data_IF_141407097097
#
_entry.id   IF_141407097097
#
_cell.length_a   1.000
_cell.length_b   1.000
_cell.length_c   1.000
_cell.angle_alpha   90.00
_cell.angle_beta   90.00
_cell.angle_gamma   90.00
#
_symmetry.space_group_name_H-M   'P 1'
#
loop_
_entity.id
_entity.type
_entity.pdbx_description
1 polymer ?
#
# COMPACT_ATOMS: atom_id res chain seq x y z
N UNK A 1 -8.89 2.72 -18.35
CA UNK A 1 -7.72 3.88 -18.18
C UNK A 1 -7.67 3.87 -16.24
N UNK A 2 -9.23 3.83 -15.56
CA UNK A 2 -9.55 3.58 -14.29
C UNK A 2 -9.19 1.94 -13.49
N UNK A 3 -9.25 1.13 -14.51
CA UNK A 3 -9.12 0.27 -14.29
C UNK A 3 -7.89 -0.71 -13.78
N UNK A 4 -6.60 0.10 -13.69
CA UNK A 4 -5.28 -0.05 -12.98
C UNK A 4 -5.44 0.98 -11.79
N UNK A 5 -6.11 1.72 -11.68
CA UNK A 5 -6.11 2.84 -11.02
C UNK A 5 -6.92 1.70 -9.32
N UNK A 6 -8.60 1.22 -9.90
CA UNK A 6 -9.21 0.49 -9.17
C UNK A 6 -8.20 -1.39 -8.82
N UNK A 7 -7.42 -1.54 -9.65
CA UNK A 7 -7.26 -3.09 -8.89
C UNK A 7 -5.80 -2.50 -8.19
N UNK A 8 -5.06 -1.52 -8.23
CA UNK A 8 -4.12 -0.96 -7.86
C UNK A 8 -4.50 -0.66 -6.35
N UNK A 9 -5.60 0.04 -6.06
CA UNK A 9 -6.19 -0.05 -4.56
C UNK A 9 -6.98 -1.19 -3.82
N UNK A 10 -7.78 -1.92 -4.64
CA UNK A 10 -7.53 -3.25 -4.10
C UNK A 10 -6.30 -4.40 -3.53
N UNK A 11 -5.44 -4.32 -4.25
CA UNK A 11 -4.07 -5.09 -4.10
C UNK A 11 -3.23 -3.94 -2.64
N UNK A 12 -3.68 -3.19 -2.23
CA UNK A 12 -2.99 -1.89 -1.26
C UNK A 12 -2.76 -3.02 -0.47
N UNK A 13 -1.62 -2.98 0.53
CA UNK A 13 -1.10 -3.39 2.10
C UNK A 13 -2.05 -2.84 2.87
N UNK A 14 -2.68 -3.13 4.06
CA UNK A 14 -3.31 -1.79 5.03
C UNK A 14 -2.71 -2.63 5.84
N UNK A 15 -2.47 -1.36 7.08
CA UNK A 15 -1.71 -1.00 8.10
C UNK A 15 -3.01 -0.66 9.25
N UNK A 16 -2.99 -0.87 10.59
CA UNK A 16 -3.43 -0.30 11.88
C UNK A 16 -3.18 0.84 11.98
N UNK A 17 -3.29 1.80 12.07
CA UNK A 17 -2.73 3.23 12.61
C UNK A 17 -3.57 3.70 14.23
N UNK A 18 -3.25 3.74 15.03
CA UNK A 18 -4.10 3.80 15.99
C UNK A 18 -5.08 2.74 16.24
N UNK A 19 -6.24 3.83 16.10
CA UNK A 19 -7.46 3.37 16.03
C UNK A 19 -8.29 2.87 14.62
N UNK A 20 -7.71 3.09 13.92
CA UNK A 20 -7.84 3.08 12.00
C UNK A 20 -7.33 2.19 11.31
N UNK A 21 -7.89 2.20 9.98
CA UNK A 21 -7.33 0.83 8.85
C UNK A 21 -6.70 2.11 8.18
N UNK A 22 -5.54 1.77 7.22
CA UNK A 22 -4.73 2.74 6.90
C UNK A 22 -4.39 2.05 5.51
N UNK A 23 -4.50 2.02 4.40
CA UNK A 23 -3.57 1.74 3.04
C UNK A 23 -2.54 2.63 2.90
N UNK A 24 -1.45 1.61 2.42
CA UNK A 24 -0.59 2.23 1.81
C UNK A 24 -0.16 2.53 0.21
N UNK A 25 -0.55 3.42 -0.27
CA UNK A 25 -0.60 3.26 -1.93
C UNK A 25 0.57 3.91 -2.67
N UNK A 26 1.03 3.06 -3.37
CA UNK A 26 2.38 3.76 -3.99
C UNK A 26 2.35 5.18 -4.84
N UNK A 27 1.38 5.79 -4.96
CA UNK A 27 0.94 6.99 -5.73
C UNK A 27 0.90 7.86 -4.42
N UNK A 28 0.27 7.84 -3.91
CA UNK A 28 0.20 8.91 -2.83
C UNK A 28 0.89 8.97 -1.31
N UNK A 29 1.56 8.02 -1.03
CA UNK A 29 2.64 7.72 -0.32
C UNK A 29 4.09 7.84 -0.37
N UNK A 30 4.23 7.72 -1.59
CA UNK A 30 5.71 7.35 -2.37
C UNK A 30 6.36 6.14 -1.95
N UNK A 31 5.77 5.01 -0.96
CA UNK A 31 6.89 3.89 -0.56
C UNK A 31 7.06 3.42 -1.41
N UNK A 32 8.46 3.11 -1.45
CA UNK A 32 8.72 2.15 -2.11
C UNK A 32 8.30 0.73 -2.07
N UNK A 33 7.80 -0.47 -2.62
CA UNK A 33 7.67 -2.31 -1.95
C UNK A 33 9.00 -2.58 -1.67
N UNK A 34 8.95 -2.83 -0.47
CA UNK A 34 10.21 -3.81 -0.19
C UNK A 34 10.25 -4.84 0.78
N UNK A 35 10.83 -6.06 -0.07
CA UNK A 35 10.66 -7.65 0.65
C UNK A 35 10.99 -7.29 1.97
N UNK A 36 10.16 -7.81 3.17
CA UNK A 36 10.68 -7.67 4.67
C UNK A 36 12.03 -8.98 4.73
N UNK A 37 12.24 -9.56 3.31
CA UNK A 37 13.09 -10.52 4.46
C UNK A 37 14.70 -9.56 3.97
N UNK A 38 14.20 -8.59 3.31
CA UNK A 38 15.85 -7.62 3.01
C UNK A 38 15.92 -6.55 4.12
N UNK A 39 15.50 -6.83 5.25
CA UNK A 39 15.45 -6.07 6.55
C UNK A 39 15.98 -6.73 7.22
N UNK A 40 16.83 -7.88 7.02
CA UNK A 40 17.58 -8.33 8.06
C UNK A 40 18.87 -8.30 8.18
#
# INVERSE_FOLDING_TARGET
MLDRLVESLETCPMVKRGEYNYFIHPITDGVPIVDPALLR
#
